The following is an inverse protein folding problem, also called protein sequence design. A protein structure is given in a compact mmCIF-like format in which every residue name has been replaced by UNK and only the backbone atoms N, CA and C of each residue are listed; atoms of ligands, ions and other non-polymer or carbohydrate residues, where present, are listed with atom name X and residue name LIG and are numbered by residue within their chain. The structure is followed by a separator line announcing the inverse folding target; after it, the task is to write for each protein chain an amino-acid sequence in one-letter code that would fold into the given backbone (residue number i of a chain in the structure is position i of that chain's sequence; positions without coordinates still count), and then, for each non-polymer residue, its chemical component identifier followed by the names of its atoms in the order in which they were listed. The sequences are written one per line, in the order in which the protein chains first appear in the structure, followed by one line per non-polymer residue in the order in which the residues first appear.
data_IF_301983410608
#
_entry.id   IF_301983410608
#
_cell.length_a   1.000
_cell.length_b   1.000
_cell.length_c   1.000
_cell.angle_alpha   90.00
_cell.angle_beta   90.00
_cell.angle_gamma   90.00
#
_symmetry.space_group_name_H-M   'P 1'
#
loop_
_entity.id
_entity.type
_entity.pdbx_description
1 polymer ?
#
# COMPACT_ATOMS: atom_id res chain seq x y z
N UNK A 1 -18.35 1.60 -8.69
CA UNK A 1 -18.21 0.82 -7.99
C UNK A 1 -16.89 -0.80 -8.39
N UNK A 2 -17.59 -1.24 -9.13
CA UNK A 2 -16.91 -2.68 -9.61
C UNK A 2 -15.23 -2.36 -10.21
N UNK A 3 -15.05 -1.85 -10.12
CA UNK A 3 -13.17 -0.92 -10.57
C UNK A 3 -12.59 -1.29 -9.49
N UNK A 4 -12.86 -0.44 -8.46
CA UNK A 4 -12.29 -0.71 -7.34
C UNK A 4 -12.07 -2.32 -6.28
N UNK A 5 -13.37 -2.22 -6.45
CA UNK A 5 -13.40 -4.24 -5.82
C UNK A 5 -12.82 -5.06 -6.72
N UNK A 6 -12.26 -4.79 -7.69
CA UNK A 6 -11.42 -5.69 -8.79
C UNK A 6 -9.65 -5.12 -8.69
N UNK A 7 -9.60 -3.85 -8.47
CA UNK A 7 -7.95 -3.33 -8.17
C UNK A 7 -7.72 -4.20 -6.47
N UNK A 8 -8.83 -3.83 -5.77
CA UNK A 8 -8.15 -4.61 -4.06
C UNK A 8 -8.23 -5.66 -4.33
N UNK A 9 -9.25 -6.85 -4.88
CA UNK A 9 -9.05 -8.00 -5.00
C UNK A 9 -7.60 -8.51 -5.51
N UNK A 10 -7.04 -7.72 -6.48
CA UNK A 10 -5.84 -7.72 -7.10
C UNK A 10 -4.87 -7.75 -6.15
N UNK A 11 -4.71 -6.31 -5.46
CA UNK A 11 -3.80 -5.77 -4.73
C UNK A 11 -3.40 -6.84 -3.78
N UNK A 12 -4.98 -7.32 -2.90
CA UNK A 12 -4.39 -8.20 -1.65
C UNK A 12 -3.74 -9.74 -2.38
N UNK A 13 -3.88 -9.80 -3.24
CA UNK A 13 -3.73 -11.66 -4.16
C UNK A 13 -2.00 -11.38 -4.41
N UNK A 14 -1.85 -10.26 -4.78
CA UNK A 14 -0.18 -10.37 -5.28
C UNK A 14 0.45 -9.78 -3.91
N UNK A 15 0.35 -9.11 -3.55
CA UNK A 15 0.76 -8.27 -2.00
C UNK A 15 0.02 -8.63 -0.66
N UNK A 16 -0.32 -10.01 -0.32
CA UNK A 16 -1.34 -10.11 1.04
C UNK A 16 -0.48 -9.53 2.43
N UNK A 17 0.72 -9.12 2.18
CA UNK A 17 1.31 -8.70 3.92
C UNK A 17 1.12 -6.88 3.35
N UNK A 18 1.56 -6.54 4.77
CA UNK A 18 1.30 -5.46 4.97
C UNK A 18 2.96 -4.44 4.66
N UNK A 19 2.81 -3.52 3.87
CA UNK A 19 3.94 -3.26 3.24
C UNK A 19 5.28 -2.87 4.60
N UNK A 20 4.44 -1.47 4.97
CA UNK A 20 5.30 -1.13 6.21
C UNK A 20 5.52 -2.66 7.36
N UNK A 21 4.58 -3.34 7.84
CA UNK A 21 5.03 -4.08 8.70
C UNK A 21 6.48 -4.80 8.03
N UNK A 22 6.18 -5.42 6.63
CA UNK A 22 7.72 -5.87 5.84
C UNK A 22 8.81 -4.66 5.93
N UNK A 23 8.83 -3.91 6.26
CA UNK A 23 10.06 -2.63 6.25
C UNK A 23 10.32 -2.81 7.47
N UNK A 24 9.28 -2.90 8.80
CA UNK A 24 9.98 -3.22 10.18
C UNK A 24 10.28 -4.59 10.29
N UNK A 25 10.91 -5.50 9.68
CA UNK A 25 10.93 -6.76 9.52
C UNK A 25 9.97 -7.48 10.18
N UNK A 26 8.75 -7.59 9.89
CA UNK A 26 7.59 -7.74 10.80
C UNK A 26 6.71 -8.46 9.69
N UNK A 27 6.38 -9.63 9.68
CA UNK A 27 5.25 -10.82 8.80
C UNK A 27 3.94 -10.21 9.03
N UNK A 28 2.94 -9.51 8.93
CA UNK A 28 1.46 -9.13 8.88
C UNK A 28 0.88 -9.06 7.86
N UNK A 29 -0.66 -9.52 7.53
CA UNK A 29 -1.01 -9.44 6.71
C UNK A 29 -1.97 -8.32 6.37
N UNK A 30 -2.15 -8.44 5.65
CA UNK A 30 -2.80 -6.53 4.68
C UNK A 30 -4.17 -7.03 5.14
N UNK A 31 -4.94 -5.83 5.53
CA UNK A 31 -7.03 -5.98 5.73
C UNK A 31 -7.31 -5.14 4.57
N UNK A 32 -6.46 -3.78 4.30
CA UNK A 32 -6.70 -2.63 3.38
C UNK A 32 -5.77 -2.47 2.80
N UNK A 33 -6.66 -1.94 1.44
CA UNK A 33 -5.56 -1.36 0.35
C UNK A 33 -6.35 0.67 0.18
N UNK A 34 -4.90 0.87 0.16
CA UNK A 34 -4.76 2.33 0.23
C UNK A 34 -3.88 3.10 -0.83
N UNK A 35 -4.17 4.27 -0.76
CA UNK A 35 -3.54 5.41 -2.06
C UNK A 35 -2.33 5.57 -1.55
N UNK A 36 -1.23 5.31 -2.38
CA UNK A 36 0.27 5.85 -1.96
C UNK A 36 0.59 7.18 -1.90
N UNK A 37 -0.08 7.83 -3.36
CA UNK A 37 -0.17 9.19 -2.94
C UNK A 37 -2.03 9.65 -3.03
N UNK A 38 -2.36 9.96 -2.13
CA UNK A 38 -3.54 10.98 -1.89
C UNK A 38 -4.26 11.43 -3.31
N UNK A 39 -5.26 11.11 -3.84
CA UNK A 39 -6.15 11.08 -5.20
C UNK A 39 -6.79 12.53 -5.29
N UNK A 40 -7.46 13.11 -4.15
CA UNK A 40 -7.22 14.72 -4.58
C UNK A 40 -8.49 14.84 -5.12
N UNK A 41 -8.94 13.85 -5.67
CA UNK A 41 -10.35 13.67 -6.67
C UNK A 41 -10.20 13.28 -7.76
N UNK A 42 -8.94 13.52 -8.20
CA UNK A 42 -8.00 12.47 -9.55
C UNK A 42 -8.90 11.25 -9.31
N UNK A 43 -9.07 10.88 -10.69
CA UNK A 43 -9.92 9.35 -11.04
C UNK A 43 -9.05 8.14 -11.12
N UNK A 44 -8.02 9.34 -12.50
CA UNK A 44 -7.24 8.40 -12.50
C UNK A 44 -6.42 7.69 -12.08
N UNK A 45 -5.60 8.71 -10.89
CA UNK A 45 -4.89 8.73 -10.11
C UNK A 45 -5.79 7.36 -8.57
N UNK A 46 -6.88 7.64 -8.76
CA UNK A 46 -8.00 6.87 -7.77
C UNK A 46 -7.89 5.02 -8.30
N UNK A 47 -8.30 5.01 -9.67
CA UNK A 47 -7.87 3.76 -10.43
C UNK A 47 -6.84 3.34 -10.70
N UNK A 48 -5.68 4.61 -10.32
CA UNK A 48 -4.50 3.23 -10.90
C UNK A 48 -4.16 2.26 -9.98
N UNK A 49 -3.72 1.16 -10.38
CA UNK A 49 -3.08 -0.20 -9.25
C UNK A 49 -2.09 0.28 -8.97
N UNK A 50 -0.91 1.10 -9.61
CA UNK A 50 0.46 1.66 -9.33
C UNK A 50 0.54 2.12 -8.54
N UNK A 51 -0.44 3.17 -7.95
CA UNK A 51 -1.35 3.99 -7.10
C UNK A 51 -1.28 3.57 -5.21
N UNK A 52 -1.23 1.68 -5.50
CA UNK A 52 -2.25 1.30 -4.39
C UNK A 52 -1.04 0.59 -3.92
N UNK A 53 -1.74 0.17 -2.29
CA UNK A 53 -0.37 -0.61 -1.48
C UNK A 53 -1.13 -1.56 -0.54
N UNK A 54 -1.04 -2.61 0.24
CA UNK A 54 -1.39 -3.21 0.95
C UNK A 54 -1.02 -2.73 2.68
N UNK A 55 -1.55 -2.94 3.25
CA UNK A 55 -1.48 -2.05 4.80
C UNK A 55 -2.19 -3.05 5.65
N UNK A 56 -1.70 -3.10 7.38
CA UNK A 56 -2.68 -3.55 7.90
C UNK A 56 -3.26 -2.61 8.78
N UNK A 57 -4.45 -2.98 9.37
CA UNK A 57 -5.43 -1.65 9.97
C UNK A 57 -4.57 -1.14 11.14
N UNK A 58 -3.95 -1.40 11.73
CA UNK A 58 -2.78 -0.24 12.68
C UNK A 58 -2.20 1.07 11.70
N UNK A 59 -1.52 0.09 10.30
CA UNK A 59 -0.28 0.77 9.90
C UNK A 59 -1.26 2.34 9.02
N UNK A 60 -2.75 1.26 8.55
CA UNK A 60 -3.47 2.44 7.77
C UNK A 60 -4.03 3.54 8.87
N UNK A 61 -4.41 3.46 9.70
CA UNK A 61 -5.26 4.18 10.53
C UNK A 61 -4.46 5.13 11.56
N UNK A 62 -2.85 4.84 11.44
CA UNK A 62 -1.89 5.39 12.37
C UNK A 62 -1.31 6.04 11.66
N UNK A 63 -0.09 5.29 10.91
CA UNK A 63 1.02 6.29 10.07
C UNK A 63 1.07 6.57 8.81
N UNK A 64 -0.17 6.26 8.02
CA UNK A 64 -0.39 6.59 6.95
C UNK A 64 -1.10 8.01 6.92
N UNK A 65 -2.26 7.77 8.07
CA UNK A 65 -2.59 8.96 8.02
C UNK A 65 -2.10 10.30 8.81
N UNK A 66 -0.83 10.03 9.10
CA UNK A 66 -0.16 10.89 10.01
C UNK A 66 1.15 11.38 8.72
N UNK A 67 1.55 10.51 8.04
CA UNK A 67 2.31 11.12 6.79
C UNK A 67 1.33 11.79 5.66
N UNK A 68 0.19 11.48 5.86
CA UNK A 68 -0.81 12.35 5.12
C UNK A 68 -0.87 13.45 5.50
N UNK A 69 -0.98 13.63 6.72
CA UNK A 69 -1.50 14.62 7.34
C UNK A 69 -0.32 16.10 7.00
N UNK A 70 0.98 15.12 7.35
CA UNK A 70 2.22 15.95 7.12
C UNK A 70 2.61 16.42 5.91
N UNK A 71 1.91 16.03 4.74
CA UNK A 71 2.24 15.76 3.31
C UNK A 71 3.09 14.85 2.69
N UNK A 72 3.82 14.05 3.57
CA UNK A 72 4.56 12.91 3.40
C UNK A 72 3.74 12.36 2.41
N UNK A 73 4.60 11.86 1.15
CA UNK A 73 4.40 10.59 0.15
C UNK A 73 4.94 9.43 0.85
N UNK A 74 4.69 7.93 0.60
CA UNK A 74 5.57 6.94 1.17
C UNK A 74 6.39 6.40 0.31
N UNK A 75 7.54 6.95 0.36
CA UNK A 75 8.92 6.55 -0.92
C UNK A 75 8.89 4.97 -1.14
N UNK A 76 7.97 4.43 -2.37
CA UNK A 76 8.05 3.15 -2.59
C UNK A 76 9.94 2.88 -3.25
N UNK A 77 10.62 3.38 -2.23
CA UNK A 77 11.70 2.34 -2.35
C UNK A 77 11.83 0.43 -1.58
N UNK A 78 11.42 -0.01 -2.30
CA UNK A 78 11.41 -1.41 -1.83
C UNK A 78 12.24 -1.98 -2.92
N UNK A 79 13.42 -1.72 -3.01
CA UNK A 79 13.71 -3.42 -3.44
C UNK A 79 14.08 -4.40 -2.84
N UNK A 80 13.25 -5.39 -2.82
CA UNK A 80 13.33 -6.62 -1.91
C UNK A 80 14.75 -7.06 -2.67
N UNK A 81 15.77 -6.38 -1.62
CA UNK A 81 17.41 -7.40 -1.14
C UNK A 81 16.97 -8.81 -1.44
N UNK A 82 16.02 -9.79 -3.20
CA UNK A 82 16.28 -10.72 -3.43
C UNK A 82 17.96 -11.25 -3.21
N UNK A 83 18.38 -11.82 -2.33
CA UNK A 83 19.13 -12.56 -2.35
C UNK A 83 19.13 -14.10 -3.33
N UNK A 84 19.56 -13.85 -4.40
CA UNK A 84 19.43 -14.93 -5.42
C UNK A 84 20.66 -15.28 -5.13
N UNK A 85 20.76 -15.86 -4.27
CA UNK A 85 22.46 -16.78 -3.99
C UNK A 85 22.01 -18.07 -3.98
N UNK A 86 21.17 -18.76 -5.07
CA UNK A 86 21.55 -20.22 -5.54
C UNK A 86 22.09 -20.43 -6.61
#
# INVERSE_FOLDING_TARGET
MVAWKRIRARRLAADPLCVMCLADGVTKAAEIVDHVVPHKGDRELFYSYANTQSLCATHHNRDKQRMEARGEVQSRTFEPEIDVSF
#
